data_IF_790490015534
#
_entry.id   IF_790490015534
#
_cell.length_a   1.000
_cell.length_b   1.000
_cell.length_c   1.000
_cell.angle_alpha   90.00
_cell.angle_beta   90.00
_cell.angle_gamma   90.00
#
_symmetry.space_group_name_H-M   'P 1'
#
loop_
_entity.id
_entity.type
_entity.pdbx_description
1 polymer ?
#
# COMPACT_ATOMS: atom_id res chain seq x y z
N UNK A 1 -30.00 -15.28 3.41
CA UNK A 1 -28.68 -15.41 2.81
C UNK A 1 -28.14 -16.40 3.48
N UNK A 2 -27.52 -17.54 3.11
CA UNK A 2 -26.61 -18.37 4.50
C UNK A 2 -25.21 -18.51 3.11
N UNK A 3 -24.40 -18.13 4.21
CA UNK A 3 -22.75 -18.43 3.50
C UNK A 3 -22.73 -19.84 3.96
N UNK A 4 -22.04 -20.70 2.88
CA UNK A 4 -22.36 -22.05 2.86
C UNK A 4 -20.97 -22.57 3.56
N UNK A 5 -20.61 -21.72 4.90
CA UNK A 5 -18.94 -22.29 5.23
C UNK A 5 -19.43 -23.56 6.11
N UNK A 6 -19.90 -24.35 5.76
CA UNK A 6 -20.15 -25.41 6.49
C UNK A 6 -19.00 -26.84 6.42
N UNK A 7 -17.90 -26.65 7.07
CA UNK A 7 -17.31 -27.90 6.83
C UNK A 7 -18.20 -29.46 7.44
N UNK A 8 -18.06 -29.92 6.04
CA UNK A 8 -19.24 -31.41 6.41
C UNK A 8 -17.97 -32.00 6.84
N UNK A 9 -16.97 -32.13 7.19
CA UNK A 9 -16.06 -32.90 7.90
C UNK A 9 -16.24 -33.23 9.21
N UNK A 10 -16.73 -32.13 10.08
CA UNK A 10 -16.94 -32.09 11.35
C UNK A 10 -18.17 -32.32 11.63
N UNK A 11 -18.56 -33.56 12.26
CA UNK A 11 -19.73 -34.32 12.82
C UNK A 11 -20.42 -33.10 14.11
N UNK A 12 -21.57 -33.11 13.21
CA UNK A 12 -22.68 -32.24 14.36
C UNK A 12 -22.40 -33.17 16.09
N UNK A 13 -22.28 -32.05 16.83
CA UNK A 13 -21.78 -32.80 18.91
C UNK A 13 -20.29 -32.82 18.96
N UNK A 14 -19.37 -32.47 17.49
CA UNK A 14 -18.10 -32.59 18.21
C UNK A 14 -17.49 -31.42 18.94
N UNK A 15 -16.86 -31.59 19.97
CA UNK A 15 -16.67 -30.49 21.00
C UNK A 15 -15.51 -29.82 20.36
N UNK A 16 -15.54 -28.53 20.76
CA UNK A 16 -14.58 -27.53 19.82
C UNK A 16 -12.69 -27.83 20.24
N UNK A 17 -12.80 -28.87 21.52
CA UNK A 17 -11.46 -29.11 21.93
C UNK A 17 -10.88 -30.01 21.02
N UNK A 18 -11.29 -30.55 20.14
CA UNK A 18 -11.25 -32.44 19.32
C UNK A 18 -11.09 -32.25 17.64
N UNK A 19 -11.65 -30.53 17.96
CA UNK A 19 -11.52 -30.38 15.88
C UNK A 19 -9.78 -29.52 15.73
N UNK A 20 -9.74 -30.74 15.13
CA UNK A 20 -8.25 -30.30 14.55
C UNK A 20 -8.09 -29.25 13.60
N UNK A 21 -7.85 -27.96 13.66
CA UNK A 21 -7.21 -27.18 12.62
C UNK A 21 -6.43 -27.36 11.81
N UNK A 22 -6.85 -27.71 10.39
CA UNK A 22 -5.75 -27.61 9.19
C UNK A 22 -4.78 -27.08 9.52
N UNK A 23 -3.64 -27.45 9.31
CA UNK A 23 -1.62 -26.85 9.16
C UNK A 23 -1.84 -25.53 8.27
N UNK A 24 -2.54 -25.47 7.38
CA UNK A 24 -2.60 -24.46 6.48
C UNK A 24 -3.29 -23.46 7.01
N UNK A 25 -4.12 -23.10 8.04
CA UNK A 25 -4.87 -21.94 8.80
C UNK A 25 -3.76 -21.56 10.28
N UNK A 26 -2.69 -22.45 10.61
CA UNK A 26 -1.86 -22.06 11.39
C UNK A 26 -0.91 -21.07 11.79
N UNK A 27 -0.86 -21.09 10.04
CA UNK A 27 0.43 -20.28 10.13
C UNK A 27 0.11 -18.56 8.96
N UNK A 28 1.03 -17.44 9.52
CA UNK A 28 0.39 -16.38 9.08
C UNK A 28 1.32 -16.50 7.82
N UNK A 29 0.54 -15.53 7.08
CA UNK A 29 1.41 -15.45 5.52
C UNK A 29 1.90 -14.03 5.06
N UNK A 30 3.23 -13.61 5.37
CA UNK A 30 3.76 -12.34 5.65
C UNK A 30 3.58 -11.85 3.85
N UNK A 31 3.12 -10.55 3.88
CA UNK A 31 3.55 -10.20 2.49
C UNK A 31 4.87 -9.80 1.98
N UNK A 32 5.69 -9.16 2.80
CA UNK A 32 7.00 -8.63 2.85
C UNK A 32 6.88 -6.83 2.99
N UNK A 33 5.89 -6.77 3.27
CA UNK A 33 5.36 -5.29 2.94
C UNK A 33 4.84 -4.71 4.41
N UNK A 34 6.08 -3.69 5.44
CA UNK A 34 5.87 -3.89 6.49
C UNK A 34 4.69 -3.47 7.01
N UNK A 35 4.27 -2.42 6.80
CA UNK A 35 3.12 -1.78 7.10
C UNK A 35 1.42 -2.39 6.93
N UNK A 36 1.85 -3.55 5.77
CA UNK A 36 0.91 -4.66 5.61
C UNK A 36 0.59 -5.82 6.45
N UNK A 37 1.95 -5.63 6.99
CA UNK A 37 1.95 -7.41 7.59
C UNK A 37 1.70 -6.20 9.15
N UNK A 38 2.07 -5.39 9.47
CA UNK A 38 1.76 -4.69 10.96
C UNK A 38 0.00 -4.79 10.62
N UNK A 39 -0.60 -4.33 10.01
CA UNK A 39 -1.94 -3.94 9.41
C UNK A 39 -2.58 -5.00 9.84
N UNK A 40 -2.09 -6.40 9.64
CA UNK A 40 -2.55 -7.62 9.31
C UNK A 40 -2.19 -8.48 10.93
N UNK A 41 -1.56 -7.96 11.73
CA UNK A 41 -0.65 -8.83 12.75
C UNK A 41 0.08 -9.55 12.35
N UNK A 42 1.40 -9.23 11.40
CA UNK A 42 2.38 -10.20 11.14
C UNK A 42 2.24 -10.93 10.06
N UNK A 43 1.46 -10.39 8.96
CA UNK A 43 1.14 -10.88 7.91
C UNK A 43 -0.70 -11.39 7.64
N UNK A 44 -1.15 -11.91 6.63
CA UNK A 44 -2.20 -12.56 6.49
C UNK A 44 -2.60 -14.00 6.77
N UNK A 45 -3.79 -13.71 7.54
CA UNK A 45 -4.50 -15.21 8.30
C UNK A 45 -4.77 -15.98 6.50
N UNK A 46 -4.58 -17.06 6.54
CA UNK A 46 -5.19 -18.44 6.00
C UNK A 46 -6.72 -18.24 5.45
N UNK A 47 -7.44 -18.23 4.28
CA UNK A 47 -8.80 -18.68 4.63
C UNK A 47 -9.58 -16.95 4.82
N UNK A 48 -9.46 -15.40 4.57
CA UNK A 48 -9.78 -15.01 4.63
C UNK A 48 -10.18 -13.64 3.81
N UNK A 49 -11.04 -13.03 3.53
CA UNK A 49 -11.52 -11.75 2.72
C UNK A 49 -10.95 -10.56 3.32
N UNK A 50 -10.22 -9.76 2.32
CA UNK A 50 -10.07 -8.72 2.63
C UNK A 50 -10.89 -7.55 1.79
N UNK A 51 -11.24 -6.71 1.92
CA UNK A 51 -11.61 -5.38 0.66
C UNK A 51 -11.05 -3.77 1.33
N UNK A 52 -10.17 -3.53 0.39
CA UNK A 52 -9.44 -2.30 0.33
C UNK A 52 -10.38 -1.59 -0.63
N UNK A 53 -10.87 -0.71 0.05
CA UNK A 53 -11.33 0.53 -0.28
C UNK A 53 -10.44 1.80 -0.36
N UNK A 54 -11.57 2.90 -1.14
CA UNK A 54 -10.93 4.59 -1.19
C UNK A 54 -11.52 5.24 -2.45
N UNK A 55 -11.11 6.37 -2.32
CA UNK A 55 -11.92 7.57 -2.97
C UNK A 55 -10.79 6.96 -4.89
N UNK A 56 -11.39 7.30 -6.20
CA UNK A 56 -10.71 7.08 -7.06
C UNK A 56 -9.36 7.87 -7.00
N UNK A 57 -8.18 7.64 -7.52
CA UNK A 57 -6.85 8.11 -7.52
C UNK A 57 -5.86 8.09 -6.21
N UNK A 58 -6.93 7.24 -5.37
CA UNK A 58 -6.11 7.26 -3.55
C UNK A 58 -4.43 6.14 -4.16
N UNK A 59 -4.68 5.56 -4.95
CA UNK A 59 -3.51 4.68 -5.17
C UNK A 59 -3.28 3.05 -5.39
N UNK A 60 -5.00 2.75 -5.58
CA UNK A 60 -5.05 1.27 -5.07
C UNK A 60 -4.08 0.37 -5.90
N UNK A 61 -4.95 0.57 -7.08
CA UNK A 61 -4.20 -0.38 -7.91
C UNK A 61 -2.65 0.00 -8.03
N UNK A 62 -2.18 0.41 -7.83
CA UNK A 62 -0.54 0.82 -7.14
C UNK A 62 -0.39 -0.21 -6.12
N UNK A 63 -1.02 -0.16 -4.81
CA UNK A 63 -0.72 -0.80 -3.86
C UNK A 63 -1.00 -2.28 -4.04
N UNK A 64 -1.95 -2.90 -5.04
CA UNK A 64 -2.22 -4.01 -4.98
C UNK A 64 -1.17 -4.89 -6.18
N UNK A 65 -0.87 -4.01 -7.09
CA UNK A 65 0.04 -4.62 -7.67
C UNK A 65 1.37 -4.30 -6.98
N UNK A 66 1.93 -3.63 -6.10
CA UNK A 66 3.37 -4.01 -5.98
C UNK A 66 3.17 -4.80 -4.56
N UNK A 67 1.89 -5.37 -4.15
CA UNK A 67 1.65 -6.10 -3.07
C UNK A 67 1.84 -7.78 -4.03
N UNK A 68 1.17 -7.55 -4.89
CA UNK A 68 1.31 -8.98 -5.85
C UNK A 68 2.79 -9.55 -6.02
N UNK A 69 3.54 -8.25 -6.67
CA UNK A 69 4.61 -8.76 -6.45
C UNK A 69 5.81 -8.85 -5.07
N UNK A 70 5.09 -8.63 -4.23
CA UNK A 70 5.60 -8.91 -2.67
C UNK A 70 5.62 -9.99 -2.55
N UNK A 71 4.17 -10.50 -2.35
CA UNK A 71 3.53 -11.74 -2.24
C UNK A 71 3.93 -12.62 -3.30
N UNK A 72 4.65 -12.82 -4.52
CA UNK A 72 4.79 -13.71 -5.40
C UNK A 72 6.58 -13.84 -5.18
N UNK A 73 6.98 -13.02 -4.46
CA UNK A 73 8.33 -12.77 -4.24
C UNK A 73 8.92 -13.78 -2.61
N UNK A 74 7.70 -13.90 -2.27
CA UNK A 74 7.60 -14.81 -1.19
C UNK A 74 6.89 -16.54 -1.44
N UNK A 75 7.38 -16.73 -2.75
CA UNK A 75 6.90 -18.02 -3.26
C UNK A 75 5.50 -18.02 -3.48
N UNK A 76 4.41 -17.50 -3.18
CA UNK A 76 2.86 -17.42 -2.96
C UNK A 76 2.70 -17.61 -4.84
N UNK A 77 1.58 -18.19 -4.68
CA UNK A 77 0.94 -18.08 -5.95
C UNK A 77 -0.40 -16.98 -6.23
N UNK A 78 -0.03 -15.83 -7.17
CA UNK A 78 -0.76 -15.16 -7.04
C UNK A 78 -1.70 -14.52 -8.16
N UNK A 79 -3.20 -14.68 -8.12
CA UNK A 79 -3.42 -14.46 -9.45
C UNK A 79 -4.32 -12.82 -9.21
N UNK A 80 -3.83 -11.70 -10.10
CA UNK A 80 -4.11 -10.45 -9.95
C UNK A 80 -5.19 -10.28 -11.49
N UNK A 81 -6.19 -10.40 -11.20
CA UNK A 81 -7.82 -10.23 -12.08
C UNK A 81 -8.09 -8.60 -12.17
N UNK A 82 -7.69 -8.24 -13.40
CA UNK A 82 -8.23 -6.86 -13.54
C UNK A 82 -9.84 -6.72 -14.77
N UNK A 83 -10.44 -6.00 -14.14
CA UNK A 83 -11.61 -5.75 -15.41
C UNK A 83 -11.61 -4.21 -15.81
N UNK A 84 -11.24 -3.47 -15.24
CA UNK A 84 -10.75 -2.04 -15.40
C UNK A 84 -10.02 -1.29 -16.51
N UNK A 85 -8.88 -2.13 -16.52
CA UNK A 85 -7.47 -1.48 -16.56
C UNK A 85 -7.51 -3.11 -18.15
N UNK A 86 -6.43 -2.99 -19.56
CA UNK A 86 -6.03 -3.76 -19.99
C UNK A 86 -4.54 -4.29 -19.22
N UNK A 87 -4.64 -5.91 -20.15
CA UNK A 87 -3.25 -6.48 -19.42
C UNK A 87 -2.44 -5.21 -19.90
N UNK A 88 -1.91 -4.41 -21.45
CA UNK A 88 -0.72 -3.60 -21.73
C UNK A 88 -0.68 -2.39 -20.83
N UNK A 89 -1.83 -2.10 -20.03
CA UNK A 89 -1.96 -0.82 -19.08
C UNK A 89 -1.48 -1.79 -17.71
N UNK A 90 -1.93 -2.33 -17.08
CA UNK A 90 -1.40 -3.10 -16.24
C UNK A 90 0.35 -3.37 -16.18
N UNK A 91 0.66 -4.07 -17.03
CA UNK A 91 1.86 -4.03 -17.95
C UNK A 91 3.07 -2.89 -17.32
N UNK A 92 2.49 -1.85 -17.94
CA UNK A 92 3.11 -0.68 -18.34
C UNK A 92 3.41 -0.36 -17.29
N UNK A 93 2.11 -0.06 -16.26
CA UNK A 93 2.17 0.35 -14.48
C UNK A 93 3.41 -0.68 -14.01
N UNK A 94 3.03 -2.27 -14.10
CA UNK A 94 4.59 -2.94 -13.78
C UNK A 94 5.58 -2.40 -13.90
N UNK A 95 5.89 -2.09 -15.21
CA UNK A 95 7.34 -1.72 -15.89
C UNK A 95 7.81 -0.27 -15.11
N UNK A 96 6.50 0.98 -14.28
CA UNK A 96 6.99 1.98 -13.76
C UNK A 96 7.36 2.04 -12.46
N UNK A 97 6.73 0.43 -12.24
CA UNK A 97 6.75 0.35 -10.34
C UNK A 97 8.20 -0.51 -9.61
N UNK A 98 9.09 -1.06 -11.44
CA UNK A 98 9.91 -1.83 -11.15
C UNK A 98 9.71 -3.45 -10.82
N UNK A 99 8.70 -3.96 -11.02
CA UNK A 99 8.03 -5.48 -10.55
C UNK A 99 8.78 -6.51 -11.46
N UNK A 100 9.29 -6.93 -10.52
CA UNK A 100 10.47 -8.23 -10.57
C UNK A 100 9.68 -9.61 -10.45
N UNK A 101 8.69 -9.95 -9.57
CA UNK A 101 8.55 -11.53 -9.64
C UNK A 101 6.92 -11.69 -10.43
N UNK A 102 6.82 -12.74 -10.69
CA UNK A 102 6.06 -13.23 -11.47
C UNK A 102 4.50 -13.38 -10.72
N UNK A 103 3.49 -12.80 -11.20
CA UNK A 103 2.57 -13.21 -10.88
C UNK A 103 1.25 -13.54 -12.49
N UNK A 104 0.18 -13.91 -12.28
CA UNK A 104 -0.64 -14.67 -12.82
C UNK A 104 -1.68 -13.45 -13.25
N UNK A 105 -2.05 -12.55 -14.74
CA UNK A 105 -2.80 -11.94 -14.84
C UNK A 105 -3.92 -12.26 -15.51
N UNK A 106 -4.98 -11.69 -14.86
CA UNK A 106 -6.38 -12.13 -15.81
C UNK A 106 -7.08 -10.49 -15.69
N UNK A 107 -8.33 -10.94 -16.64
CA UNK A 107 -9.42 -9.83 -17.17
C UNK A 107 -10.49 -10.48 -17.20
N UNK A 108 -11.00 -11.58 -16.50
CA UNK A 108 -12.37 -11.85 -15.84
C UNK A 108 -13.47 -11.07 -15.35
N UNK A 109 -14.92 -10.77 -16.50
CA UNK A 109 -15.20 -10.33 -15.34
C UNK A 109 -16.76 -11.19 -14.96
N UNK A 110 -16.66 -12.61 -15.69
CA UNK A 110 -17.71 -13.20 -15.22
C UNK A 110 -17.55 -13.86 -13.65
N UNK A 111 -17.65 -14.22 -12.45
CA UNK A 111 -17.19 -14.55 -11.51
C UNK A 111 -17.03 -16.33 -11.92
N UNK A 112 -17.85 -17.15 -12.18
CA UNK A 112 -17.51 -18.23 -12.27
C UNK A 112 -16.20 -18.78 -13.37
N UNK A 113 -15.82 -18.09 -14.48
CA UNK A 113 -14.86 -17.99 -14.99
C UNK A 113 -13.74 -17.84 -14.12
N UNK A 114 -13.76 -16.63 -13.56
CA UNK A 114 -12.72 -16.42 -12.66
C UNK A 114 -12.31 -17.06 -11.36
N UNK A 115 -13.93 -18.11 -10.86
CA UNK A 115 -13.35 -19.30 -10.05
C UNK A 115 -12.64 -20.25 -10.52
N UNK A 116 -13.38 -20.68 -12.12
CA UNK A 116 -12.62 -21.76 -12.59
C UNK A 116 -10.81 -21.42 -12.90
N UNK A 117 -10.43 -20.21 -13.82
CA UNK A 117 -9.41 -19.95 -13.88
C UNK A 117 -8.72 -20.14 -12.31
N UNK A 118 -9.11 -19.52 -11.02
CA UNK A 118 -8.06 -20.09 -9.79
C UNK A 118 -7.98 -21.62 -9.63
N UNK A 119 -9.29 -22.15 -9.89
CA UNK A 119 -9.20 -23.78 -9.95
C UNK A 119 -8.10 -24.23 -10.87
N UNK A 120 -7.82 -24.15 -11.99
CA UNK A 120 -6.69 -24.10 -12.98
C UNK A 120 -5.36 -23.54 -12.52
N UNK A 121 -5.15 -22.64 -11.57
CA UNK A 121 -3.93 -21.99 -11.66
C UNK A 121 -3.97 -23.05 -9.99
N UNK A 122 -4.48 -23.33 -9.31
CA UNK A 122 -4.04 -23.83 -7.84
C UNK A 122 -3.90 -25.27 -8.73
N UNK A 123 -4.42 -25.91 -8.91
CA UNK A 123 -4.36 -27.27 -9.49
C UNK A 123 -2.51 -27.48 -9.94
N UNK A 124 -2.41 -25.79 -10.55
CA UNK A 124 -0.85 -25.91 -11.71
C UNK A 124 0.25 -25.66 -9.85
N UNK A 125 -0.06 -25.16 -9.23
CA UNK A 125 0.26 -25.22 -8.10
C UNK A 125 -0.02 -25.58 -6.54
N UNK A 126 -0.25 -26.68 -6.22
CA UNK A 126 -0.66 -27.01 -5.37
C UNK A 126 -0.32 -27.61 -3.90
N UNK A 127 0.76 -26.67 -3.58
CA UNK A 127 1.54 -26.79 -2.42
C UNK A 127 1.79 -25.20 -2.21
N UNK A 128 1.53 -24.69 -3.04
CA UNK A 128 1.47 -22.68 -2.73
C UNK A 128 0.81 -22.17 -2.14
N UNK A 129 0.66 -21.13 -1.04
CA UNK A 129 -0.20 -20.44 -0.57
C UNK A 129 -0.86 -19.41 -1.89
N UNK A 130 -2.37 -19.16 -1.65
CA UNK A 130 -2.28 -18.42 -3.27
C UNK A 130 -3.40 -17.09 -2.66
N UNK A 131 -3.25 -16.42 -3.31
CA UNK A 131 -3.88 -15.47 -3.56
C UNK A 131 -4.52 -15.17 -5.00
N UNK A 132 -5.69 -14.79 -4.38
CA UNK A 132 -6.59 -13.75 -5.57
C UNK A 132 -6.42 -12.17 -5.17
N UNK A 133 -6.15 -11.43 -6.13
CA UNK A 133 -6.84 -10.39 -6.22
C UNK A 133 -7.53 -9.49 -7.17
N UNK A 134 -8.67 -9.10 -6.71
CA UNK A 134 -9.86 -8.45 -7.91
C UNK A 134 -9.69 -7.20 -7.70
N UNK A 135 -9.63 -6.28 -9.29
CA UNK A 135 -9.73 -4.73 -8.91
C UNK A 135 -10.37 -4.62 -10.55
N UNK A 136 -11.59 -4.38 -9.63
CA UNK A 136 -12.50 -4.38 -8.39
C UNK A 136 -13.85 -5.29 -8.43
N UNK A 137 -14.11 -4.74 -7.26
CA UNK A 137 -15.30 -6.02 -7.35
C UNK A 137 -16.24 -5.65 -7.75
N UNK A 138 -16.49 -4.40 -8.24
CA UNK A 138 -17.82 -3.78 -8.96
C UNK A 138 -18.04 -4.31 -10.78
N UNK A 139 -16.63 -4.65 -10.99
CA UNK A 139 -16.68 -4.99 -12.92
C UNK A 139 -16.70 -6.96 -12.40
N UNK A 140 -17.46 -7.41 -11.63
CA UNK A 140 -17.45 -8.59 -11.46
C UNK A 140 -19.34 -8.60 -11.62
N UNK A 141 -19.59 -9.56 -12.32
CA UNK A 141 -20.91 -10.06 -12.77
C UNK A 141 -20.92 -11.71 -12.43
N UNK A 142 -22.77 -11.71 -11.99
CA UNK A 142 -23.00 -13.48 -12.24
C UNK A 142 -24.06 -13.28 -13.47
N UNK A 143 -24.29 -14.91 -13.53
CA UNK A 143 -25.49 -14.99 -14.18
C UNK A 143 -26.90 -14.25 -14.18
N UNK A 144 -26.95 -14.32 -12.77
CA UNK A 144 -28.72 -13.25 -13.01
C UNK A 144 -28.69 -11.99 -13.40
N UNK A 145 -27.87 -11.28 -14.18
CA UNK A 145 -27.74 -10.31 -15.11
C UNK A 145 -27.32 -9.02 -14.21
N UNK A 146 -26.45 -8.45 -14.94
CA UNK A 146 -25.57 -7.45 -14.95
C UNK A 146 -25.06 -6.50 -14.10
N UNK A 147 -24.41 -5.52 -14.26
CA UNK A 147 -23.58 -4.43 -13.37
C UNK A 147 -25.08 -3.83 -12.21
N UNK A 148 -24.44 -4.67 -10.78
CA UNK A 148 -25.83 -4.01 -10.07
C UNK A 148 -24.99 -4.06 -8.67
N UNK A 149 -25.78 -2.85 -7.76
CA UNK A 149 -24.97 -3.50 -6.29
C UNK A 149 -25.30 -4.42 -5.38
N UNK A 150 -26.50 -5.78 -6.01
CA UNK A 150 -26.79 -7.23 -5.44
C UNK A 150 -26.26 -7.57 -6.55
N UNK A 151 -25.32 -7.67 -7.27
CA UNK A 151 -24.51 -8.68 -8.54
C UNK A 151 -22.95 -8.43 -7.69
N UNK A 152 -22.73 -7.34 -7.15
CA UNK A 152 -21.38 -7.04 -6.38
C UNK A 152 -21.58 -7.33 -4.78
N UNK A 153 -22.86 -8.13 -4.10
CA UNK A 153 -22.92 -8.38 -2.98
C UNK A 153 -22.71 -9.95 -3.61
N UNK A 154 -23.86 -10.21 -4.32
CA UNK A 154 -23.76 -11.96 -4.49
C UNK A 154 -22.07 -12.75 -4.67
N UNK A 155 -21.45 -11.69 -5.98
CA UNK A 155 -19.35 -11.97 -6.25
C UNK A 155 -19.02 -11.90 -5.21
N UNK A 156 -19.06 -11.18 -3.94
CA UNK A 156 -18.65 -11.11 -2.68
C UNK A 156 -18.64 -12.83 -1.75
N UNK A 157 -19.93 -12.75 -2.10
CA UNK A 157 -20.30 -14.21 -1.40
C UNK A 157 -19.77 -15.26 -2.44
N UNK A 158 -19.69 -15.41 -3.35
CA UNK A 158 -19.24 -16.10 -3.98
C UNK A 158 -17.96 -16.45 -3.65
N UNK A 159 -17.17 -15.32 -3.71
CA UNK A 159 -15.31 -14.96 -3.46
C UNK A 159 -15.23 -15.59 -1.67
N UNK A 160 -16.17 -15.29 -1.19
CA UNK A 160 -16.31 -15.52 0.42
C UNK A 160 -15.68 -17.15 0.67
N UNK A 161 -17.12 -17.59 0.28
CA UNK A 161 -17.19 -19.26 0.14
C UNK A 161 -16.37 -19.85 -0.53
N UNK A 162 -15.86 -19.37 -1.39
CA UNK A 162 -14.65 -19.93 -2.14
C UNK A 162 -13.53 -19.91 -1.56
N UNK A 163 -13.30 -18.73 -1.14
CA UNK A 163 -11.77 -18.53 0.44
C UNK A 163 -11.69 -19.58 1.38
N UNK A 164 -13.11 -19.56 1.86
CA UNK A 164 -13.44 -20.72 3.37
C UNK A 164 -13.20 -21.94 2.65
N UNK A 165 -13.83 -22.47 1.48
CA UNK A 165 -13.94 -23.96 1.26
C UNK A 165 -12.32 -24.22 0.90
N UNK A 166 -11.46 -23.33 0.23
CA UNK A 166 -10.12 -23.64 -0.27
C UNK A 166 -8.75 -23.34 0.34
N UNK A 167 -9.10 -22.57 1.26
CA UNK A 167 -8.16 -21.73 2.47
C UNK A 167 -7.14 -20.67 1.62
N UNK A 168 -7.97 -20.04 0.72
CA UNK A 168 -6.86 -19.31 -0.35
C UNK A 168 -7.65 -17.43 0.46
N UNK A 169 -6.75 -16.82 0.26
CA UNK A 169 -6.80 -15.44 0.56
C UNK A 169 -7.98 -14.39 -0.69
N UNK A 170 -8.47 -14.10 -0.48
CA UNK A 170 -8.80 -13.25 -1.41
C UNK A 170 -8.93 -11.59 -0.87
N UNK A 171 -8.58 -10.33 -1.86
CA UNK A 171 -8.15 -9.22 -1.22
C UNK A 171 -8.92 -8.85 -2.79
N UNK A 172 -9.51 -7.66 -2.54
CA UNK A 172 -10.89 -7.12 -3.67
C UNK A 172 -10.79 -5.79 -3.14
N UNK A 173 -10.40 -4.80 -4.51
CA UNK A 173 -10.38 -3.13 -4.45
C UNK A 173 -12.47 -3.04 -4.46
N UNK A 174 -12.50 -2.24 -3.48
CA UNK A 174 -14.01 -1.45 -4.30
C UNK A 174 -13.80 -0.18 -3.94
N UNK A 175 -14.43 0.81 -4.80
CA UNK A 175 -14.30 1.92 -5.05
C UNK A 175 -15.19 2.73 -3.89
N UNK A 176 -15.47 3.92 -3.31
CA UNK A 176 -15.98 4.26 -2.56
C UNK A 176 -16.57 5.80 -3.25
N UNK A 177 -17.62 6.78 -2.94
CA UNK A 177 -17.99 8.16 -3.83
C UNK A 177 -17.12 8.66 -2.91
N UNK A 178 -17.36 9.88 -3.27
CA UNK A 178 -16.87 11.37 -2.89
C UNK A 178 -17.01 11.34 -1.32
N UNK A 179 -18.41 11.06 -0.93
CA UNK A 179 -19.18 10.99 0.37
C UNK A 179 -18.51 9.65 1.37
N UNK A 180 -17.53 9.01 0.96
CA UNK A 180 -16.70 8.12 1.38
C UNK A 180 -17.85 6.54 1.89
N UNK A 181 -18.93 6.77 0.93
CA UNK A 181 -19.98 5.39 0.93
C UNK A 181 -19.43 4.37 0.46
N UNK A 182 -19.44 3.53 0.22
CA UNK A 182 -20.00 2.36 -0.49
C UNK A 182 -20.97 1.98 -0.81
N UNK A 183 -21.16 1.49 -2.49
CA UNK A 183 -22.54 1.43 -2.51
C UNK A 183 -22.96 0.12 -2.11
N UNK A 184 -23.83 -0.08 -1.27
CA UNK A 184 -24.33 -1.17 -0.23
C UNK A 184 -23.32 -1.91 1.13
N UNK A 185 -22.11 -0.26 1.51
CA UNK A 185 -21.23 -0.64 2.47
C UNK A 185 -21.61 -1.37 3.70
N UNK A 186 -23.00 -1.78 4.44
CA UNK A 186 -22.74 -2.26 5.43
C UNK A 186 -22.72 -3.83 4.87
N UNK A 187 -23.37 -4.31 4.64
CA UNK A 187 -23.96 -6.03 4.16
C UNK A 187 -22.51 -5.83 3.64
N UNK A 188 -21.62 -5.40 2.57
CA UNK A 188 -20.20 -5.79 2.44
C UNK A 188 -19.38 -6.00 3.50
N UNK A 189 -19.40 -4.95 4.30
CA UNK A 189 -18.36 -4.82 5.91
C UNK A 189 -19.20 -6.16 7.00
N UNK A 190 -19.93 -6.50 6.66
CA UNK A 190 -20.35 -7.63 7.36
C UNK A 190 -19.62 -8.92 6.82
N UNK A 191 -19.69 -9.06 5.57
CA UNK A 191 -19.17 -10.25 4.97
C UNK A 191 -17.44 -10.38 4.87
N UNK A 192 -16.59 -9.78 5.30
CA UNK A 192 -15.32 -9.49 4.89
C UNK A 192 -14.70 -9.57 6.46
N UNK A 193 -13.51 -10.26 6.01
CA UNK A 193 -12.66 -10.66 7.67
C UNK A 193 -12.15 -9.16 7.90
N UNK A 194 -11.65 -8.59 7.27
CA UNK A 194 -10.67 -7.47 6.78
C UNK A 194 -11.11 -5.98 5.62
N UNK A 195 -11.22 -5.10 6.71
CA UNK A 195 -11.32 -3.99 5.50
C UNK A 195 -10.43 -2.80 5.64
N UNK A 196 -9.88 -2.43 4.83
CA UNK A 196 -8.65 -1.35 5.28
C UNK A 196 -9.40 -0.07 3.66
N UNK A 197 -9.09 0.90 4.23
CA UNK A 197 -9.28 2.39 4.03
C UNK A 197 -8.17 3.13 3.63
N UNK A 198 -7.95 3.34 2.14
CA UNK A 198 -6.84 3.85 1.72
C UNK A 198 -7.76 5.76 1.10
N UNK A 199 -7.18 6.68 1.72
CA UNK A 199 -7.99 7.87 0.91
C UNK A 199 -6.37 8.72 1.13
N UNK A 200 -6.17 9.88 0.30
CA UNK A 200 -5.82 11.33 0.49
C UNK A 200 -5.77 11.84 1.66
N UNK A 201 -4.68 12.20 2.45
CA UNK A 201 -4.69 12.59 3.99
C UNK A 201 -5.55 14.28 3.77
N UNK A 202 -6.57 14.40 4.58
CA UNK A 202 -7.43 15.06 4.94
C UNK A 202 -6.50 16.46 5.79
N UNK A 203 -6.17 17.79 5.21
CA UNK A 203 -5.45 18.86 5.52
C UNK A 203 -5.96 19.29 6.97
N UNK A 204 -6.79 18.50 7.63
CA UNK A 204 -6.91 18.85 9.00
C UNK A 204 -6.34 17.97 9.52
N UNK A 205 -6.40 16.57 9.23
CA UNK A 205 -5.07 15.63 9.75
C UNK A 205 -3.43 16.06 9.70
N UNK A 206 -3.19 16.29 8.29
CA UNK A 206 -2.22 16.83 8.25
C UNK A 206 -1.62 18.09 9.15
N UNK A 207 -2.15 18.77 9.36
CA UNK A 207 -1.97 19.80 10.10
C UNK A 207 -1.93 19.43 11.90
N UNK A 208 -2.78 18.53 12.16
CA UNK A 208 -3.13 17.48 13.54
C UNK A 208 -1.65 17.40 13.78
N UNK A 209 -1.31 16.50 12.64
CA UNK A 209 0.05 15.81 12.63
C UNK A 209 1.47 16.56 12.40
N UNK A 210 1.60 17.66 12.11
CA UNK A 210 2.34 18.38 11.44
C UNK A 210 3.18 18.28 10.82
N UNK A 211 2.54 17.84 9.46
CA UNK A 211 2.98 17.09 8.38
C UNK A 211 3.12 18.24 7.10
N UNK A 212 3.91 18.46 6.84
CA UNK A 212 3.86 19.64 5.38
C UNK A 212 3.97 18.47 4.20
N UNK A 213 4.16 17.86 4.00
CA UNK A 213 3.86 16.57 2.94
C UNK A 213 2.81 16.72 2.00
N UNK A 214 2.04 17.11 1.03
CA UNK A 214 1.34 17.31 -0.39
C UNK A 214 1.38 15.46 -0.43
N UNK A 215 0.39 15.47 -0.56
CA UNK A 215 -0.36 13.79 -1.39
C UNK A 215 -0.06 12.66 -0.80
N UNK A 216 0.32 13.02 0.02
CA UNK A 216 0.20 12.01 1.30
C UNK A 216 -0.59 11.23 1.96
N UNK A 217 -1.17 9.47 1.62
CA UNK A 217 -2.53 9.24 1.71
C UNK A 217 -2.19 8.30 3.39
N UNK A 218 -3.92 8.19 3.79
CA UNK A 218 -4.20 7.68 5.26
C UNK A 218 -4.25 6.35 4.56
N UNK A 219 -3.67 5.06 5.07
CA UNK A 219 -4.50 3.96 5.30
C UNK A 219 -4.79 3.61 6.19
N UNK A 220 -5.72 2.86 6.88
CA UNK A 220 -6.50 2.74 7.98
C UNK A 220 -7.34 1.29 7.76
N UNK A 221 -7.10 0.83 8.93
CA UNK A 221 -7.80 -0.60 9.17
C UNK A 221 -8.93 -0.61 10.10
N UNK A 222 -10.03 -0.33 9.11
CA UNK A 222 -10.97 -0.17 9.98
C UNK A 222 -11.45 -1.74 10.64
N UNK A 223 -11.82 -2.57 9.94
CA UNK A 223 -12.13 -3.94 10.50
C UNK A 223 -10.92 -5.07 10.20
N UNK A 224 -10.62 -6.05 11.64
CA UNK A 224 -9.88 -7.00 11.30
C UNK A 224 -10.43 -8.22 12.26
N UNK A 225 -10.63 -9.27 11.81
CA UNK A 225 -11.24 -10.38 12.81
C UNK A 225 -9.73 -11.05 13.15
N UNK A 226 -9.05 -11.18 12.78
CA UNK A 226 -7.44 -11.98 13.14
C UNK A 226 -6.62 -11.28 13.97
N UNK A 227 -6.63 -9.55 13.38
CA UNK A 227 -5.64 -9.12 14.60
C UNK A 227 -6.28 -7.53 15.21
N UNK A 228 -5.50 -6.75 14.82
CA UNK A 228 -5.51 -5.49 15.52
C UNK A 228 -6.42 -4.97 14.39
N UNK A 229 -7.33 -3.95 15.09
CA UNK A 229 -7.97 -2.86 14.13
C UNK A 229 -7.60 -1.86 14.62
N UNK A 230 -7.59 -0.33 13.74
CA UNK A 230 -7.57 0.89 14.33
C UNK A 230 -5.94 0.96 14.16
N UNK A 231 -5.43 0.68 13.30
CA UNK A 231 -4.35 1.43 12.72
C UNK A 231 -4.65 2.19 11.79
N UNK A 232 -3.12 3.51 11.70
CA UNK A 232 -3.57 4.39 10.76
C UNK A 232 -1.73 4.56 10.06
N UNK A 233 -1.75 4.36 8.59
CA UNK A 233 -0.23 4.72 8.48
C UNK A 233 -0.20 5.78 7.18
N UNK A 234 0.84 6.61 7.63
CA UNK A 234 0.71 7.88 6.43
C UNK A 234 1.54 7.34 5.56
N UNK A 235 1.34 7.20 4.54
CA UNK A 235 2.06 6.83 3.11
C UNK A 235 2.08 8.05 2.27
N UNK A 236 3.54 7.88 1.27
CA UNK A 236 3.90 8.67 0.21
C UNK A 236 4.10 7.67 -0.64
N UNK A 237 3.05 8.67 -2.11
CA UNK A 237 3.25 7.52 -3.19
C UNK A 237 3.81 8.06 -3.67
N UNK A 238 5.54 7.76 -4.01
CA UNK A 238 6.39 7.91 -4.72
C UNK A 238 6.84 7.48 -6.71
N UNK A 239 7.02 7.62 -7.00
CA UNK A 239 7.38 6.56 -8.16
C UNK A 239 7.42 5.21 -7.92
N UNK A 240 8.37 4.72 -7.65
CA UNK A 240 8.16 3.19 -7.28
C UNK A 240 7.16 2.77 -6.09
N UNK A 241 5.86 3.34 -5.72
CA UNK A 241 5.19 2.60 -5.01
C UNK A 241 4.91 3.65 -3.84
N UNK A 242 4.62 2.66 -2.36
CA UNK A 242 3.86 3.30 -1.24
C UNK A 242 5.39 3.59 -0.75
N UNK A 243 5.47 4.76 0.09
CA UNK A 243 6.89 4.80 1.16
C UNK A 243 6.27 4.87 2.65
N UNK A 244 5.85 4.06 3.76
CA UNK A 244 5.68 4.38 4.95
C UNK A 244 6.42 5.46 5.37
N UNK A 245 5.57 6.99 5.80
CA UNK A 245 5.89 7.85 6.49
C UNK A 245 6.33 8.08 7.67
N UNK A 246 4.67 7.50 8.30
CA UNK A 246 4.35 7.42 9.92
C UNK A 246 3.11 6.11 10.32
N UNK A 247 3.13 5.73 11.34
CA UNK A 247 2.19 4.88 12.01
C UNK A 247 1.46 5.20 13.59
N UNK A 248 0.59 4.92 12.99
CA UNK A 248 -0.74 5.25 14.87
C UNK A 248 -0.80 4.06 15.04
N UNK A 249 -0.94 3.78 16.16
CA UNK A 249 -1.51 2.12 16.93
C UNK A 249 -2.49 2.41 17.88
N UNK A 250 -3.71 2.89 17.46
CA UNK A 250 -5.29 3.10 18.29
C UNK A 250 -5.54 2.01 19.21
N UNK A 251 -5.43 1.88 20.45
CA UNK A 251 -5.36 1.10 21.15
C UNK A 251 -6.87 0.53 21.04
N UNK A 252 -7.70 -0.76 20.81
CA UNK A 252 -9.06 -0.90 20.58
C UNK A 252 -8.75 -0.80 22.32
N UNK A 253 -9.96 0.34 22.65
CA UNK A 253 -10.87 0.79 23.77
C UNK A 253 -11.95 -0.52 23.47
N UNK A 254 -12.17 -1.35 23.89
CA UNK A 254 -12.45 -2.81 24.06
C UNK A 254 -14.37 -1.99 23.66
N UNK A 255 -15.06 -2.46 22.62
CA UNK A 255 -16.41 -1.96 22.14
C UNK A 255 -17.27 -2.92 23.27
N UNK A 256 -16.74 -3.52 24.03
CA UNK A 256 -17.78 -4.20 25.40
C UNK A 256 -18.21 -2.49 26.66
N UNK A 257 -17.22 -1.53 26.39
CA UNK A 257 -17.18 -0.58 27.12
C UNK A 257 -18.07 0.53 26.80
N UNK A 258 -18.95 -0.09 25.58
CA UNK A 258 -20.07 1.34 25.32
C UNK A 258 -21.29 0.92 26.04
N UNK A 259 -21.14 0.21 26.29
CA UNK A 259 -22.58 -0.47 26.72
C UNK A 259 -23.12 -0.35 28.53
N UNK A 260 -22.32 0.14 29.29
CA UNK A 260 -22.91 0.71 30.33
C UNK A 260 -22.60 1.57 30.55
N UNK A 261 -23.49 2.35 31.07
CA UNK A 261 -23.69 3.98 31.50
C UNK A 261 -23.05 4.49 32.28
N UNK A 262 -22.80 5.36 32.76
CA UNK A 262 -22.62 6.56 33.44
C UNK A 262 -21.87 6.31 34.64
N UNK A 263 -20.31 6.13 34.28
CA UNK A 263 -19.50 6.05 35.23
C UNK A 263 -18.35 7.17 35.36
N UNK A 264 -18.08 8.35 36.05
CA UNK A 264 -17.12 9.26 35.88
C UNK A 264 -15.78 8.95 36.02
N UNK A 265 -15.63 7.98 37.10
CA UNK A 265 -14.28 7.34 36.97
C UNK A 265 -13.94 6.72 35.79
N UNK A 266 -14.87 6.40 34.65
CA UNK A 266 -14.12 5.79 33.65
C UNK A 266 -13.87 6.79 32.83
N UNK A 267 -14.89 8.34 32.70
CA UNK A 267 -13.79 8.90 32.11
C UNK A 267 -12.75 9.88 32.40
N UNK A 268 -12.24 10.13 33.96
CA UNK A 268 -11.11 10.26 34.40
C UNK A 268 -9.66 9.60 33.53
N UNK A 269 -10.34 8.25 33.98
CA UNK A 269 -9.12 7.33 33.26
C UNK A 269 -8.53 7.40 32.09
N UNK A 270 -10.18 7.43 30.82
CA UNK A 270 -9.78 8.17 29.53
C UNK A 270 -8.98 9.21 29.57
N UNK A 271 -9.67 10.29 30.29
CA UNK A 271 -8.97 11.40 30.12
C UNK A 271 -7.70 11.50 30.12
N UNK A 272 -7.07 10.36 31.35
CA UNK A 272 -5.84 10.41 31.87
C UNK A 272 -4.85 9.73 30.72
N UNK A 273 -5.73 8.47 29.73
CA UNK A 273 -4.96 8.27 29.04
C UNK A 273 -4.86 8.98 27.81
N UNK A 274 -5.82 9.36 27.26
CA UNK A 274 -5.47 10.53 26.20
C UNK A 274 -4.23 11.64 26.69
N UNK A 275 -4.09 12.35 27.77
CA UNK A 275 -2.92 12.68 28.26
C UNK A 275 -1.71 11.96 28.25
N UNK A 276 -1.57 11.06 28.86
CA UNK A 276 -0.52 10.00 28.18
C UNK A 276 -0.31 10.12 27.24
N UNK A 277 -1.56 9.75 25.82
CA UNK A 277 -1.24 9.38 24.65
C UNK A 277 -0.70 10.43 24.44
N UNK A 278 -1.10 12.07 24.73
CA UNK A 278 -0.48 13.01 23.80
C UNK A 278 0.75 13.68 24.28
N UNK A 279 0.99 13.02 25.64
CA UNK A 279 2.85 13.31 26.25
C UNK A 279 3.66 12.57 25.20
N UNK A 280 3.33 11.55 25.23
CA UNK A 280 4.02 10.49 24.16
C UNK A 280 4.33 10.86 22.62
N UNK A 281 3.20 11.27 22.08
CA UNK A 281 2.77 12.17 20.91
C UNK A 281 3.54 13.31 21.16
N UNK A 282 3.61 13.97 21.74
CA UNK A 282 4.51 15.80 21.93
C UNK A 282 6.31 14.87 21.95
N UNK A 283 6.30 14.21 22.80
CA UNK A 283 7.81 13.58 23.14
C UNK A 283 8.42 13.19 21.87
N UNK A 284 7.33 11.76 20.92
CA UNK A 284 7.91 11.40 19.75
C UNK A 284 8.20 12.91 18.29
N UNK A 285 7.38 13.79 18.83
CA UNK A 285 7.40 15.20 18.37
C UNK A 285 9.05 15.79 18.22
N UNK A 286 9.19 15.84 19.42
CA UNK A 286 10.22 16.77 19.37
C UNK A 286 11.60 15.35 19.03
N UNK A 287 11.34 14.18 19.37
CA UNK A 287 12.24 13.28 18.98
C UNK A 287 12.66 13.37 17.02
N UNK A 288 11.80 13.60 16.40
CA UNK A 288 11.26 13.30 14.99
C UNK A 288 12.24 15.00 14.60
N UNK A 289 11.78 15.90 15.12
CA UNK A 289 12.61 17.38 14.88
C UNK A 289 13.70 17.49 15.20
N UNK A 290 14.33 16.63 16.19
CA UNK A 290 15.61 16.42 16.67
C UNK A 290 16.28 15.84 15.66
N UNK A 291 15.80 15.04 15.19
CA UNK A 291 16.57 14.05 14.20
C UNK A 291 16.31 14.82 12.90
N UNK A 292 15.35 15.47 12.53
CA UNK A 292 15.16 16.33 11.28
C UNK A 292 16.17 17.08 11.07
N UNK A 293 16.76 17.84 12.48
CA UNK A 293 17.53 19.13 12.76
C UNK A 293 19.21 18.43 12.63
N UNK A 294 19.34 17.08 13.05
CA UNK A 294 20.38 16.19 12.85
C UNK A 294 20.99 16.00 10.91
N UNK A 295 19.44 15.40 10.27
CA UNK A 295 19.67 15.14 9.02
C UNK A 295 20.06 16.46 7.99
N UNK A 296 19.47 17.60 8.89
CA UNK A 296 19.92 18.87 7.77
C UNK A 296 21.24 19.29 8.11
N UNK A 297 22.07 19.21 9.01
CA UNK A 297 23.25 19.14 9.36
C UNK A 297 24.05 18.39 8.83
N UNK A 298 23.80 17.01 8.60
CA UNK A 298 24.34 15.95 8.15
C UNK A 298 24.39 16.17 6.38
N UNK A 299 23.26 16.45 5.86
CA UNK A 299 23.17 17.15 4.88
C UNK A 299 24.22 18.22 3.88
N UNK A 300 24.06 19.27 5.16
CA UNK A 300 24.83 20.63 4.92
C UNK A 300 26.03 20.55 5.23
N UNK A 301 26.70 19.56 6.33
CA UNK A 301 27.87 19.23 5.89
C UNK A 301 28.53 18.36 5.01
N UNK A 302 27.46 17.38 4.16
CA UNK A 302 28.27 16.98 2.99
C UNK A 302 28.04 17.97 1.68
N UNK A 303 26.96 18.81 1.18
CA UNK A 303 27.15 19.99 0.98
C UNK A 303 28.51 20.82 0.86
N UNK A 304 29.06 20.85 2.07
CA UNK A 304 29.88 21.59 2.54
C UNK A 304 31.51 20.97 2.53
N UNK A 305 31.59 19.81 2.69
CA UNK A 305 32.47 18.83 2.51
C UNK A 305 33.46 19.46 1.11
N UNK A 306 34.60 19.94 1.34
CA UNK A 306 35.80 20.10 0.46
C UNK A 306 35.73 18.88 -0.65
N UNK A 307 35.56 18.91 -1.65
CA UNK A 307 35.47 17.72 -2.95
C UNK A 307 37.23 16.95 -2.58
N UNK A 308 36.63 16.19 -2.62
CA UNK A 308 38.18 14.72 -2.42
C UNK A 308 39.38 15.73 -4.03
N UNK A 309 40.56 15.29 -3.62
CA UNK A 309 41.13 15.75 -4.70
C UNK A 309 41.22 15.07 -5.54
N UNK A 310 40.52 13.76 -6.07
CA UNK A 310 40.13 13.21 -7.00
C UNK A 310 38.81 13.85 -7.83
N UNK A 311 38.43 14.42 -6.99
CA UNK A 311 36.69 14.86 -7.61
C UNK A 311 36.97 16.24 -7.97
N UNK A 312 38.03 17.13 -7.50
CA UNK A 312 38.57 17.97 -8.06
C UNK A 312 39.54 17.88 -9.35
N UNK A 313 40.14 16.63 -9.38
CA UNK A 313 41.12 16.95 -10.29
C UNK A 313 39.95 16.27 -11.99
N UNK A 314 38.98 15.74 -11.37
CA UNK A 314 38.06 15.32 -12.57
C UNK A 314 36.83 16.33 -12.72
N UNK A 315 36.69 16.94 -12.03
CA UNK A 315 36.06 18.51 -12.45
C UNK A 315 37.10 18.97 -13.49
N UNK A 316 38.58 19.14 -13.10
CA UNK A 316 39.30 20.19 -13.67
C UNK A 316 39.42 19.71 -15.53
N UNK A 317 39.66 18.32 -15.22
CA UNK A 317 39.64 18.11 -16.70
C UNK A 317 38.22 17.90 -17.51
N UNK A 318 37.38 17.89 -16.83
CA UNK A 318 35.84 18.57 -17.37
C UNK A 318 35.98 19.60 -17.60
N UNK A 319 36.01 20.75 -17.23
CA UNK A 319 35.85 22.10 -17.28
C UNK A 319 37.26 22.27 -18.62
N UNK A 320 38.45 21.66 -18.33
CA UNK A 320 39.43 22.04 -19.43
C UNK A 320 39.08 21.38 -21.19
N UNK A 321 38.25 20.06 -21.15
CA UNK A 321 37.85 20.25 -22.03
C UNK A 321 36.24 20.48 -22.90
N UNK A 322 35.93 21.35 -21.85
CA UNK A 322 34.81 22.28 -22.20
C UNK A 322 35.43 23.42 -23.20
N UNK A 323 36.54 24.25 -22.29
CA UNK A 323 37.49 25.22 -22.97
C UNK A 323 37.71 24.92 -24.34
N UNK A 324 38.35 23.55 -24.35
CA UNK A 324 39.27 22.93 -25.42
C UNK A 324 37.79 23.04 -26.85
N UNK A 325 36.59 22.32 -26.29
CA UNK A 325 35.51 22.23 -27.34
C UNK A 325 34.66 23.41 -27.86
N UNK A 326 34.64 24.65 -26.65
CA UNK A 326 34.81 25.74 -27.22
C UNK A 326 35.71 26.79 -28.11
N UNK A 327 36.78 26.49 -27.99
CA UNK A 327 38.05 27.21 -28.55
C UNK A 327 38.01 26.29 -29.95
N UNK A 328 37.55 24.97 -30.42
CA UNK A 328 37.08 24.33 -31.38
C UNK A 328 35.99 24.55 -32.50
N UNK A 329 34.51 25.38 -31.60
CA UNK A 329 33.39 25.93 -32.05
C UNK A 329 33.86 27.28 -32.52
N UNK A 330 35.15 27.93 -32.51
CA UNK A 330 34.86 29.75 -32.88
C UNK A 330 34.59 30.44 -31.90
N UNK A 331 34.76 29.93 -30.55
CA UNK A 331 34.65 30.93 -29.22
C UNK A 331 36.36 31.39 -28.99
N UNK A 332 35.92 32.96 -29.16
CA UNK A 332 37.08 33.92 -29.00
C UNK A 332 37.68 33.40 -27.33
N UNK A 333 38.43 32.59 -27.07
CA UNK A 333 38.88 32.01 -25.39
C UNK A 333 41.02 32.78 -25.90
N UNK A 334 41.10 33.51 -24.71
CA UNK A 334 42.46 34.04 -25.02
C UNK A 334 43.45 33.44 -23.59
N UNK A 335 44.60 32.92 -23.86
CA UNK A 335 45.42 32.45 -22.34
C UNK A 335 45.28 33.13 -21.40
N UNK A 336 45.48 34.98 -21.64
CA UNK A 336 45.65 35.27 -20.45
C UNK A 336 44.74 35.65 -19.75
N UNK A 337 43.00 35.56 -20.46
CA UNK A 337 41.90 35.07 -19.00
C UNK A 337 42.05 34.00 -18.35
N UNK A 338 41.23 34.65 -17.46
CA UNK A 338 41.41 34.24 -15.51
C UNK A 338 40.28 32.96 -16.13
N UNK A 339 40.26 31.36 -15.33
CA UNK A 339 39.15 30.51 -15.18
C UNK A 339 38.06 30.92 -15.15
N UNK A 340 37.56 31.33 -14.64
CA UNK A 340 36.11 32.05 -14.04
C UNK A 340 35.69 32.92 -15.04
N UNK A 341 36.90 33.80 -15.93
CA UNK A 341 36.10 34.31 -17.07
C UNK A 341 35.96 33.28 -18.13
N UNK A 342 36.88 32.70 -18.44
CA UNK A 342 36.50 31.65 -19.79
C UNK A 342 35.95 30.77 -19.27
N UNK A 343 35.25 30.43 -18.28
CA UNK A 343 34.03 29.64 -18.18
C UNK A 343 32.68 30.50 -18.49
N UNK A 344 32.59 31.78 -17.86
CA UNK A 344 31.67 32.75 -18.23
C UNK A 344 31.31 32.94 -19.67
N UNK A 345 32.33 33.30 -20.52
CA UNK A 345 32.03 33.01 -21.95
C UNK A 345 31.62 31.79 -22.52
N UNK A 346 31.59 30.59 -22.29
CA UNK A 346 31.15 29.26 -22.69
C UNK A 346 29.84 29.35 -22.28
N UNK A 347 29.44 29.93 -20.88
CA UNK A 347 27.93 29.72 -20.34
C UNK A 347 27.33 30.50 -21.30
N UNK A 348 27.99 31.91 -21.72
CA UNK A 348 27.04 32.98 -22.73
C UNK A 348 26.79 32.64 -23.76
N UNK A 349 28.22 31.93 -24.59
CA UNK A 349 27.65 31.14 -25.78
C UNK A 349 26.98 30.26 -25.81
N UNK A 350 26.64 29.49 -24.81
CA UNK A 350 25.92 28.21 -24.80
C UNK A 350 24.21 28.76 -24.96
N UNK A 351 23.98 29.55 -24.18
CA UNK A 351 22.40 30.23 -24.28
C UNK A 351 22.14 30.91 -25.59
N UNK A 352 22.70 31.55 -26.47
CA UNK A 352 22.32 32.06 -28.09
C UNK A 352 22.47 30.81 -28.37
N UNK A 353 22.84 29.47 -28.71
CA UNK A 353 22.17 28.82 -29.05
C UNK A 353 20.80 27.76 -28.93
N UNK A 354 20.29 28.44 -28.13
CA UNK A 354 19.30 28.23 -27.50
C UNK A 354 17.48 28.99 -27.80
N UNK A 355 17.87 29.88 -28.49
CA UNK A 355 16.84 30.75 -29.04
C UNK A 355 16.17 30.30 -30.39
#
# INVERSE_FOLDING_TARGET
>A
MKLNVRDNNIPLGTSIRNIKVPEQLKTRLPSGIEFIDDAFGNGFTPSTVTLFTGEPGAGKTTLMLTLADSLASKGYCVYYNTAEESLYQVAMTCERLEINNDFYPGQETDIEALIANCDELRAKNPNKPFFLIVDSLQTLEDNQGGFSKSATTRCLEVLTDYAKQHYINVITICQVNKSGEMAGSQKLKHMVDAMIHLQLCDKKLMKELDCDLTGVRSLTVEKNRFGSSGWLFLLDLEENGFVEKFRYGIKNINASDKAKGKDTSKQESINANLARTNDEFTKLKEQLMQRKLELEQQKNAIVNAPLSYEALQEQAQKEEAQIEKAKLNGVEITDDMTWEQKLSIINQSSSHNRA
#
